data_IF_938506069654
#
_entry.id   IF_938506069654
#
_cell.length_a   1.000
_cell.length_b   1.000
_cell.length_c   1.000
_cell.angle_alpha   90.00
_cell.angle_beta   90.00
_cell.angle_gamma   90.00
#
_symmetry.space_group_name_H-M   'P 1'
#
loop_
_entity.id
_entity.type
_entity.pdbx_description
1 polymer ?
#
# COMPACT_ATOMS: atom_id res chain seq x y z
N UNK A 1 26.40 6.40 -21.59
CA UNK A 1 27.65 6.83 -20.32
C UNK A 1 27.02 5.51 -19.46
N UNK A 2 27.63 4.99 -18.76
CA UNK A 2 27.87 4.38 -17.48
C UNK A 2 26.55 3.33 -17.36
N UNK A 3 26.44 1.94 -17.99
CA UNK A 3 25.72 0.66 -17.63
C UNK A 3 25.90 0.08 -15.90
N UNK A 4 24.75 1.03 -15.29
CA UNK A 4 24.28 0.48 -13.86
C UNK A 4 23.96 -0.80 -13.83
N UNK A 5 25.26 -1.92 -13.69
CA UNK A 5 24.60 -3.17 -13.38
C UNK A 5 23.15 -3.57 -12.15
N UNK A 6 22.37 -3.52 -12.81
CA UNK A 6 20.94 -3.94 -11.68
C UNK A 6 21.24 -4.73 -10.65
N UNK A 7 21.36 -3.88 -9.52
CA UNK A 7 21.51 -4.12 -8.29
C UNK A 7 20.35 -5.21 -7.78
N UNK A 8 20.66 -6.61 -7.73
CA UNK A 8 19.50 -7.66 -7.30
C UNK A 8 19.21 -7.45 -5.77
N UNK A 9 19.11 -6.48 -5.56
CA UNK A 9 18.46 -6.05 -4.13
C UNK A 9 17.23 -5.58 -4.14
N UNK A 10 16.11 -6.29 -3.09
CA UNK A 10 15.24 -5.54 -3.27
C UNK A 10 14.82 -4.10 -2.30
N UNK A 11 13.75 -3.80 -2.38
CA UNK A 11 14.06 -2.81 -1.78
C UNK A 11 14.29 -2.46 -0.54
N UNK A 12 13.24 -3.17 -0.15
CA UNK A 12 13.18 -3.70 1.53
C UNK A 12 14.88 -4.06 1.97
N UNK A 13 15.22 -4.98 1.47
CA UNK A 13 16.81 -5.13 1.71
C UNK A 13 17.82 -4.05 1.25
N UNK A 14 17.72 -2.83 0.60
CA UNK A 14 18.84 -1.82 0.26
C UNK A 14 18.56 -0.97 1.44
N UNK A 15 17.52 -1.04 2.57
CA UNK A 15 17.09 -0.23 3.87
C UNK A 15 18.25 -0.87 4.70
N UNK A 16 18.59 -1.82 4.87
CA UNK A 16 19.87 -2.78 5.90
C UNK A 16 21.06 -2.71 5.19
N UNK A 17 20.87 -2.90 4.15
CA UNK A 17 22.60 -2.58 3.62
C UNK A 17 23.38 -1.50 3.54
N UNK A 18 24.64 -1.38 3.80
CA UNK A 18 25.32 0.25 3.75
C UNK A 18 25.71 0.35 2.41
N UNK A 19 24.30 0.94 1.98
CA UNK A 19 23.94 1.83 0.67
C UNK A 19 24.06 3.35 0.54
N UNK A 20 24.34 3.62 -0.25
CA UNK A 20 24.44 5.42 -0.34
C UNK A 20 22.27 5.80 -0.31
N UNK A 21 22.00 6.93 -0.23
CA UNK A 21 20.41 7.00 -0.87
C UNK A 21 20.07 7.30 -1.77
N UNK A 22 21.20 7.25 -2.69
CA UNK A 22 20.86 7.73 -4.00
C UNK A 22 20.28 6.18 -4.83
N UNK A 23 21.28 4.90 -4.09
CA UNK A 23 21.37 3.91 -4.58
C UNK A 23 19.87 3.34 -4.47
N UNK A 24 19.75 3.52 -2.81
CA UNK A 24 18.21 3.23 -2.78
C UNK A 24 17.34 3.72 -3.42
N UNK A 25 17.36 5.20 -3.51
CA UNK A 25 15.90 5.40 -4.38
C UNK A 25 16.36 4.89 -6.28
N UNK A 26 17.82 4.42 -6.35
CA UNK A 26 17.83 3.63 -7.67
C UNK A 26 17.18 2.59 -8.10
N UNK A 27 17.57 1.71 -6.40
CA UNK A 27 16.18 0.48 -6.30
C UNK A 27 14.98 0.54 -6.34
N UNK A 28 14.42 1.14 -5.72
CA UNK A 28 13.53 1.82 -5.84
C UNK A 28 12.53 1.94 -6.90
N UNK A 29 13.35 2.87 -7.69
CA UNK A 29 13.11 3.28 -9.25
C UNK A 29 12.49 2.08 -10.48
N UNK A 30 13.85 1.30 -10.00
CA UNK A 30 14.03 0.14 -11.16
C UNK A 30 13.03 -0.82 -10.57
N UNK A 31 12.62 -1.40 -9.35
CA UNK A 31 11.18 -1.61 -9.16
C UNK A 31 9.97 -1.33 -9.64
N UNK A 32 9.95 0.22 -9.21
CA UNK A 32 8.68 0.89 -9.84
C UNK A 32 8.51 0.91 -11.20
N UNK A 33 9.46 0.88 -11.91
CA UNK A 33 9.67 0.57 -13.49
C UNK A 33 9.01 -0.28 -14.29
N UNK A 34 9.85 -1.61 -13.27
CA UNK A 34 8.90 -2.89 -13.19
C UNK A 34 7.76 -3.34 -13.28
N UNK A 35 6.94 -2.89 -12.09
CA UNK A 35 5.39 -2.64 -11.67
C UNK A 35 5.15 -2.26 -12.75
N UNK A 36 5.20 -1.06 -13.32
CA UNK A 36 4.68 -0.03 -14.66
C UNK A 36 4.80 -1.14 -15.49
N UNK A 37 5.52 -1.94 -16.15
CA UNK A 37 5.67 -2.73 -17.13
C UNK A 37 4.80 -4.04 -16.87
N UNK A 38 4.58 -4.29 -15.63
CA UNK A 38 3.62 -5.82 -15.63
C UNK A 38 2.19 -5.26 -15.86
N UNK A 39 1.85 -3.80 -15.00
CA UNK A 39 0.02 -3.42 -15.31
C UNK A 39 -0.07 -2.87 -16.67
N UNK A 40 1.33 -2.69 -17.32
CA UNK A 40 0.69 -1.69 -18.80
C UNK A 40 -0.34 -2.24 -19.72
N UNK A 41 -0.60 -3.48 -19.39
CA UNK A 41 -1.76 -4.50 -20.60
C UNK A 41 -2.68 -4.60 -20.01
N UNK A 42 -3.13 -4.36 -18.48
CA UNK A 42 -4.01 -4.55 -17.33
C UNK A 42 -4.83 -2.96 -17.29
N UNK A 43 -4.22 -1.88 -17.98
CA UNK A 43 -3.99 -0.69 -17.19
C UNK A 43 -3.65 0.03 -18.30
N UNK A 44 -4.07 0.34 -19.94
CA UNK A 44 -3.17 1.13 -20.93
C UNK A 44 -3.65 2.20 -20.58
N UNK A 45 -4.19 3.07 -20.29
CA UNK A 45 -4.35 4.48 -19.83
C UNK A 45 -4.30 4.60 -17.73
N UNK A 46 -4.06 6.08 -18.04
CA UNK A 46 -3.81 6.27 -16.25
C UNK A 46 -5.54 6.42 -15.75
N UNK A 47 -5.71 6.09 -14.73
CA UNK A 47 -7.35 6.56 -14.20
C UNK A 47 -7.53 7.45 -13.87
N UNK A 48 -8.73 8.04 -13.72
CA UNK A 48 -9.30 9.47 -13.79
C UNK A 48 -8.85 10.08 -12.44
N UNK A 49 -7.98 11.31 -12.46
CA UNK A 49 -8.03 11.87 -11.45
C UNK A 49 -8.65 12.96 -10.79
N UNK A 50 -9.04 12.47 -9.44
CA UNK A 50 -10.04 12.77 -8.59
C UNK A 50 -9.12 14.15 -7.85
N UNK A 51 -9.21 15.29 -8.07
CA UNK A 51 -8.02 16.10 -7.43
C UNK A 51 -8.90 17.29 -6.35
N UNK A 52 -10.58 17.04 -6.06
CA UNK A 52 -11.65 17.87 -5.43
C UNK A 52 -12.69 16.88 -5.11
N UNK A 53 -13.33 17.38 -4.02
CA UNK A 53 -13.98 16.68 -3.46
C UNK A 53 -15.28 16.50 -3.98
N UNK A 54 -16.23 15.35 -3.93
CA UNK A 54 -17.23 15.06 -4.37
C UNK A 54 -18.30 16.57 -3.78
N UNK A 55 -18.83 17.43 -4.38
CA UNK A 55 -20.02 18.13 -4.00
C UNK A 55 -21.47 17.67 -3.58
N UNK A 56 -21.72 16.66 -3.73
CA UNK A 56 -22.79 15.58 -2.97
C UNK A 56 -22.13 14.72 -2.12
N UNK A 57 -21.23 14.50 -1.84
CA UNK A 57 -20.51 14.13 -0.71
C UNK A 57 -19.09 14.48 0.11
N UNK A 58 -19.11 15.60 0.32
CA UNK A 58 -17.25 16.20 0.61
C UNK A 58 -17.17 15.33 1.77
N UNK A 59 -16.86 14.00 2.20
CA UNK A 59 -15.96 13.27 2.49
C UNK A 59 -14.85 12.95 2.07
N UNK A 60 -13.44 13.11 2.20
CA UNK A 60 -12.22 12.80 1.57
C UNK A 60 -12.18 10.74 1.62
N UNK A 61 -12.21 10.61 0.88
CA UNK A 61 -12.05 8.74 0.03
C UNK A 61 -10.95 8.63 0.26
N UNK A 62 -10.29 7.46 1.61
CA UNK A 62 -9.08 7.09 2.14
C UNK A 62 -9.35 4.82 1.69
N UNK A 63 -8.62 4.36 1.01
CA UNK A 63 -8.41 3.11 0.67
C UNK A 63 -6.77 3.29 1.64
N UNK A 64 -7.16 2.08 2.31
CA UNK A 64 -6.00 1.24 2.22
C UNK A 64 -5.99 -0.67 2.23
N UNK A 65 -4.94 -0.12 1.41
CA UNK A 65 -4.31 -1.52 0.59
C UNK A 65 -3.24 -2.49 1.07
N UNK A 66 -3.21 -3.46 1.70
CA UNK A 66 -1.77 -4.53 2.48
C UNK A 66 -2.50 -5.95 2.35
N UNK A 67 -1.82 -6.55 2.30
CA UNK A 67 -1.30 -7.98 2.00
C UNK A 67 -1.22 -8.53 4.09
N UNK A 68 -1.33 -7.73 4.72
CA UNK A 68 -0.75 -8.29 6.34
C UNK A 68 -2.41 -7.59 7.28
N UNK A 69 -3.45 -7.63 6.95
CA UNK A 69 -4.37 -7.61 7.75
C UNK A 69 -4.69 -9.09 8.24
N UNK A 70 -4.21 -9.08 9.33
CA UNK A 70 -4.60 -9.68 10.62
C UNK A 70 -3.95 -10.21 11.87
N UNK A 71 -3.39 -11.28 12.15
CA UNK A 71 -2.21 -11.01 13.43
C UNK A 71 -0.89 -10.51 12.46
N UNK A 72 -0.69 -9.25 12.63
CA UNK A 72 0.61 -9.06 11.87
C UNK A 72 0.94 -8.06 12.25
N UNK A 73 2.19 -7.62 12.53
CA UNK A 73 2.52 -6.42 13.31
C UNK A 73 1.92 -4.93 12.88
N UNK A 74 1.98 -4.71 11.19
CA UNK A 74 0.81 -3.61 11.31
C UNK A 74 -0.22 -3.65 11.58
N UNK A 75 -1.27 -4.67 11.74
CA UNK A 75 -2.37 -4.72 12.71
C UNK A 75 -2.58 -4.24 13.68
N UNK A 76 -1.47 -4.83 14.25
CA UNK A 76 -1.45 -4.34 15.71
C UNK A 76 -0.79 -2.81 16.00
N UNK A 77 -0.47 -2.11 15.46
CA UNK A 77 -0.13 -0.59 15.25
C UNK A 77 -0.76 -0.07 14.78
N UNK A 78 -1.78 -0.20 13.45
CA UNK A 78 -2.73 0.52 12.67
C UNK A 78 -4.22 0.60 12.92
N UNK A 79 -4.63 -0.95 13.99
CA UNK A 79 -5.48 -0.77 14.30
C UNK A 79 -6.88 0.35 14.87
N UNK A 80 -6.60 0.73 15.09
CA UNK A 80 -6.96 2.15 15.69
C UNK A 80 -7.29 3.25 14.95
N UNK A 81 -6.07 3.31 13.65
CA UNK A 81 -6.17 4.49 12.62
C UNK A 81 -7.34 4.05 11.22
N UNK A 82 -7.22 2.42 11.14
CA UNK A 82 -8.20 1.87 10.24
C UNK A 82 -9.86 1.97 10.81
N UNK A 83 -10.22 2.75 11.97
CA UNK A 83 -11.28 2.68 12.73
C UNK A 83 -12.07 3.58 12.85
N UNK A 84 -11.12 4.60 13.44
CA UNK A 84 -11.14 5.62 14.24
C UNK A 84 -11.35 6.99 13.02
N UNK A 85 -11.55 6.90 11.69
CA UNK A 85 -11.73 8.15 11.14
C UNK A 85 -13.09 9.40 11.57
N UNK A 86 -13.09 10.40 11.64
CA UNK A 86 -13.67 11.68 11.91
C UNK A 86 -14.53 11.34 10.47
N UNK A 87 -15.82 12.01 11.00
CA UNK A 87 -17.00 12.24 9.79
C UNK A 87 -16.83 12.84 8.28
N UNK A 88 -15.87 13.63 8.23
CA UNK A 88 -15.29 13.92 7.03
C UNK A 88 -14.37 13.22 5.95
N UNK A 89 -14.16 11.77 6.86
CA UNK A 89 -13.31 10.87 6.12
C UNK A 89 -14.05 9.39 5.91
N UNK A 90 -14.40 9.33 4.51
CA UNK A 90 -14.67 7.57 4.32
C UNK A 90 -13.54 6.59 3.93
N UNK A 91 -13.74 5.57 4.79
CA UNK A 91 -12.49 4.87 4.46
C UNK A 91 -12.51 3.50 4.63
N UNK A 92 -11.90 2.86 3.74
CA UNK A 92 -12.00 1.21 3.34
C UNK A 92 -11.02 0.79 3.45
N UNK A 93 -10.85 -0.52 3.94
CA UNK A 93 -9.50 -1.51 3.88
C UNK A 93 -9.75 -2.28 2.79
N UNK A 94 -8.62 -2.38 2.09
CA UNK A 94 -8.54 -3.86 0.96
C UNK A 94 -7.38 -4.74 1.20
N UNK A 95 -8.15 -5.91 2.03
CA UNK A 95 -6.88 -7.03 2.35
C UNK A 95 -6.84 -7.83 1.08
N UNK A 96 -5.22 -7.45 0.99
CA UNK A 96 -4.61 -8.83 -0.20
C UNK A 96 -4.85 -10.50 0.68
N UNK A 97 -4.27 -10.24 1.13
CA UNK A 97 -4.41 -11.86 1.86
C UNK A 97 -5.81 -12.42 2.33
N UNK A 98 -5.92 -13.94 2.93
CA UNK A 98 -7.34 -14.83 2.45
C UNK A 98 -7.20 -14.53 4.19
N UNK A 99 -8.96 -14.55 4.30
CA UNK A 99 -9.72 -14.61 5.41
C UNK A 99 -9.13 -15.90 6.70
N UNK A 100 -8.12 -16.93 6.57
CA UNK A 100 -7.82 -18.24 6.43
C UNK A 100 -6.86 -18.91 7.82
N UNK A 101 -6.32 -17.22 8.40
CA UNK A 101 -5.62 -17.38 9.42
C UNK A 101 -5.97 -17.27 10.60
N UNK A 102 -6.11 -18.82 11.90
CA UNK A 102 -6.77 -18.74 12.85
C UNK A 102 -6.66 -17.61 13.63
N UNK A 103 -5.83 -16.65 13.31
CA UNK A 103 -5.81 -15.84 14.52
C UNK A 103 -6.19 -14.57 14.24
N UNK A 104 -6.91 -14.71 12.59
CA UNK A 104 -7.56 -13.42 11.75
C UNK A 104 -8.76 -12.90 12.37
N UNK A 105 -9.55 -13.94 12.76
CA UNK A 105 -11.34 -13.89 12.17
C UNK A 105 -11.76 -12.47 13.37
N UNK A 106 -11.31 -11.83 14.67
CA UNK A 106 -11.13 -10.88 15.72
C UNK A 106 -10.84 -10.06 15.07
N UNK A 107 -9.71 -9.77 14.02
CA UNK A 107 -9.32 -8.72 13.77
C UNK A 107 -9.89 -7.64 12.22
N UNK A 108 -10.49 -8.84 11.84
CA UNK A 108 -11.54 -8.19 10.71
C UNK A 108 -12.67 -7.39 11.09
N UNK A 109 -13.25 -9.23 11.86
CA UNK A 109 -14.78 -8.16 12.89
C UNK A 109 -14.52 -6.75 13.15
N UNK A 110 -13.40 -6.30 13.67
CA UNK A 110 -12.96 -5.49 14.71
C UNK A 110 -12.86 -4.16 13.57
N UNK A 111 -12.46 -4.40 12.19
CA UNK A 111 -12.19 -3.57 11.15
C UNK A 111 -13.30 -3.50 10.77
N UNK A 112 -14.37 -4.06 10.58
CA UNK A 112 -15.60 -4.44 9.65
C UNK A 112 -16.52 -3.50 10.71
N UNK A 113 -16.63 -3.54 12.15
CA UNK A 113 -17.69 -3.35 13.10
C UNK A 113 -16.99 -1.57 13.53
N UNK A 114 -16.51 -0.85 13.08
CA UNK A 114 -15.94 0.94 12.60
C UNK A 114 -17.42 1.24 11.43
#
# INVERSE_FOLDING_TARGET
>A
SSGQKPLFVKPFHALVYPLKVEHMLLVARSYAARALRLVKSFLPSPLPLHTRLDAANPRLRVGWVSSNIGDHSLSHLMRSVFRLHGPRVEAWVVALNPDTDPGDPKWRADIRAA
#
